data_IF_722241886389
#
_entry.id   IF_722241886389
#
_cell.length_a   1.000
_cell.length_b   1.000
_cell.length_c   1.000
_cell.angle_alpha   90.00
_cell.angle_beta   90.00
_cell.angle_gamma   90.00
#
_symmetry.space_group_name_H-M   'P 1'
#
loop_
_entity.id
_entity.type
_entity.pdbx_description
1 polymer ?
#
# COMPACT_ATOMS: atom_id res chain seq x y z
N UNK A 1 -6.51 -2.56 52.87
CA UNK A 1 -5.20 -2.27 51.74
C UNK A 1 -5.79 -3.13 50.54
N UNK A 2 -6.11 -2.18 48.98
CA UNK A 2 -6.38 -0.89 48.85
C UNK A 2 -7.66 -0.77 47.91
N UNK A 3 -9.00 -0.08 48.32
CA UNK A 3 -9.68 0.36 47.36
C UNK A 3 -9.09 1.64 46.42
N UNK A 4 -9.34 1.61 45.94
CA UNK A 4 -9.23 2.88 44.94
C UNK A 4 -10.29 2.31 43.39
N UNK A 5 -11.58 2.67 43.61
CA UNK A 5 -12.25 3.24 42.42
C UNK A 5 -12.39 4.64 42.34
N UNK A 6 -11.74 4.87 40.88
CA UNK A 6 -11.53 6.27 40.32
C UNK A 6 -12.65 6.43 39.50
N UNK A 7 -13.74 6.49 39.83
CA UNK A 7 -14.70 7.25 39.00
C UNK A 7 -13.66 9.17 38.54
N UNK A 8 -13.45 9.42 37.25
CA UNK A 8 -13.51 10.60 37.12
C UNK A 8 -14.50 11.34 36.47
N UNK A 9 -15.63 12.38 37.22
CA UNK A 9 -16.53 13.11 37.17
C UNK A 9 -17.29 12.85 35.74
N UNK A 10 -18.68 12.68 36.44
CA UNK A 10 -19.97 12.08 35.60
C UNK A 10 -20.33 13.44 34.79
N UNK A 11 -19.21 14.28 33.87
CA UNK A 11 -20.33 14.84 32.64
C UNK A 11 -19.57 14.29 31.57
N UNK A 12 -20.53 14.34 31.18
CA UNK A 12 -19.98 13.68 29.49
C UNK A 12 -19.61 15.21 28.72
N UNK A 13 -18.52 14.87 27.99
CA UNK A 13 -17.84 16.21 27.65
C UNK A 13 -19.16 16.20 26.42
N UNK A 14 -19.31 17.89 26.22
CA UNK A 14 -20.06 17.93 25.26
C UNK A 14 -19.97 18.36 23.73
N UNK A 15 -19.38 16.64 23.29
CA UNK A 15 -19.15 16.88 22.07
C UNK A 15 -18.43 15.29 21.72
N UNK A 16 -18.60 14.36 22.32
CA UNK A 16 -18.07 13.09 22.60
C UNK A 16 -19.19 11.78 22.07
N UNK A 17 -18.74 10.95 20.88
CA UNK A 17 -17.88 10.52 20.90
C UNK A 17 -16.85 11.19 19.87
N UNK A 18 -15.28 11.79 20.88
CA UNK A 18 -13.97 11.98 19.62
C UNK A 18 -13.79 11.42 18.37
N UNK A 19 -14.24 11.22 17.40
CA UNK A 19 -13.92 10.35 16.61
C UNK A 19 -11.94 10.94 16.87
N UNK A 20 -11.01 10.52 17.23
CA UNK A 20 -9.58 10.22 16.94
C UNK A 20 -10.16 9.05 15.54
N UNK A 21 -9.70 9.92 14.70
CA UNK A 21 -9.78 8.37 13.27
C UNK A 21 -8.21 7.96 13.90
N UNK A 22 -8.51 6.75 14.38
CA UNK A 22 -7.50 5.78 14.59
C UNK A 22 -6.82 5.00 13.29
N UNK A 23 -5.91 5.77 13.17
CA UNK A 23 -4.86 5.56 11.54
C UNK A 23 -4.82 4.03 11.87
N UNK A 24 -5.74 3.57 11.20
CA UNK A 24 -5.16 1.69 11.30
C UNK A 24 -4.72 1.29 9.85
N UNK A 25 -3.39 1.30 9.98
CA UNK A 25 -2.47 0.68 8.59
C UNK A 25 -2.65 -0.50 7.80
N UNK A 26 -3.52 -1.91 9.00
CA UNK A 26 -4.16 -2.99 8.59
C UNK A 26 -5.46 -2.72 7.83
N UNK A 27 -5.96 -1.19 8.09
CA UNK A 27 -7.45 -1.19 6.79
C UNK A 27 -6.58 -0.62 5.79
N UNK A 28 -5.50 -0.66 5.62
CA UNK A 28 -5.18 -0.26 3.95
C UNK A 28 -4.89 -2.12 2.70
N UNK A 29 -6.01 -1.84 1.91
CA UNK A 29 -6.08 -2.29 1.25
C UNK A 29 -5.06 -2.27 -0.90
N UNK A 30 -4.44 -3.46 -0.54
CA UNK A 30 -3.73 -3.09 -2.14
C UNK A 30 -4.24 -4.22 -3.07
N UNK A 31 -4.48 -3.50 -4.14
CA UNK A 31 -4.71 -4.52 -5.63
C UNK A 31 -4.47 -4.02 -6.96
N UNK A 32 -3.91 -4.75 -7.80
CA UNK A 32 -3.08 -4.82 -8.41
C UNK A 32 -2.04 -5.67 -9.28
N UNK A 33 -2.39 -6.27 -10.46
CA UNK A 33 -1.14 -6.89 -10.93
C UNK A 33 0.33 -6.33 -10.63
N UNK A 34 0.54 -4.34 -11.09
CA UNK A 34 2.25 -4.23 -9.93
C UNK A 34 2.70 -4.58 -8.89
N UNK A 35 1.73 -5.48 -8.02
CA UNK A 35 2.38 -5.71 -6.65
C UNK A 35 2.81 -7.62 -6.82
N UNK A 36 2.59 -8.00 -7.95
CA UNK A 36 2.37 -9.48 -8.15
C UNK A 36 3.28 -9.63 -8.98
N UNK A 37 2.69 -9.35 -10.31
CA UNK A 37 3.36 -9.73 -11.90
C UNK A 37 3.76 -8.05 -12.64
N UNK A 38 4.48 -8.30 -13.79
CA UNK A 38 4.34 -7.44 -14.35
C UNK A 38 5.40 -7.52 -15.08
N UNK A 39 5.25 -6.94 -16.84
CA UNK A 39 6.17 -7.47 -17.33
C UNK A 39 7.41 -6.07 -18.09
N UNK A 40 8.55 -6.46 -18.11
CA UNK A 40 9.76 -5.58 -18.14
C UNK A 40 9.24 -4.27 -19.66
N UNK A 41 9.42 -3.16 -19.78
CA UNK A 41 9.36 -2.03 -19.97
C UNK A 41 8.07 -2.03 -20.49
N UNK A 42 6.87 -2.62 -19.66
CA UNK A 42 5.26 -2.03 -19.75
C UNK A 42 5.01 -1.24 -18.54
N UNK A 43 4.45 -0.64 -19.07
CA UNK A 43 3.49 0.38 -17.73
C UNK A 43 2.53 -0.75 -16.65
N UNK A 44 2.90 -0.43 -15.57
CA UNK A 44 2.34 -1.88 -14.58
C UNK A 44 1.69 -0.86 -13.56
N UNK A 45 0.74 -1.24 -13.09
CA UNK A 45 -0.48 -0.28 -11.98
C UNK A 45 -0.63 -1.04 -10.67
N UNK A 46 -1.21 -0.44 -9.82
CA UNK A 46 -1.63 -1.26 -8.59
C UNK A 46 -2.37 -0.09 -8.10
N UNK A 47 -3.33 -0.57 -6.84
CA UNK A 47 -4.30 0.34 -6.64
C UNK A 47 -4.69 0.72 -4.66
N UNK A 48 -4.08 0.87 -4.28
CA UNK A 48 -3.86 1.64 -2.93
C UNK A 48 -5.37 2.41 -2.21
N UNK A 49 -6.36 1.30 -1.69
CA UNK A 49 -7.85 2.21 -0.74
C UNK A 49 -7.20 2.25 0.68
N UNK A 50 -7.15 3.35 1.38
CA UNK A 50 -6.98 4.10 2.11
C UNK A 50 -8.53 4.30 3.05
N UNK A 51 -9.53 4.18 2.84
CA UNK A 51 -10.95 4.29 3.13
C UNK A 51 -10.83 4.65 4.25
N UNK A 52 -10.50 2.99 5.06
CA UNK A 52 -10.50 3.05 6.82
C UNK A 52 -9.35 3.21 7.63
N UNK A 53 -8.27 4.00 6.95
CA UNK A 53 -7.17 4.56 7.64
C UNK A 53 -7.03 6.14 8.02
N UNK A 54 -7.89 6.64 7.25
CA UNK A 54 -8.51 8.21 7.82
C UNK A 54 -7.16 8.86 6.46
N UNK A 55 -7.29 10.02 6.40
CA UNK A 55 -6.44 11.20 5.53
C UNK A 55 -5.03 11.02 5.95
N UNK A 56 -4.18 9.80 5.58
CA UNK A 56 -2.90 9.78 5.62
C UNK A 56 -1.99 9.69 4.71
N UNK A 57 -0.85 10.40 4.99
CA UNK A 57 1.01 10.75 4.19
C UNK A 57 0.74 8.92 3.80
N UNK A 58 0.26 8.68 2.35
CA UNK A 58 1.00 7.64 2.00
C UNK A 58 2.26 8.07 0.86
N UNK A 59 3.56 6.88 1.67
CA UNK A 59 4.58 6.69 0.99
C UNK A 59 4.99 5.56 0.48
N UNK A 60 5.60 5.12 -1.07
CA UNK A 60 5.22 4.22 -1.88
C UNK A 60 6.78 4.13 -2.70
N UNK A 61 7.81 3.27 -2.34
CA UNK A 61 8.84 2.60 -3.03
C UNK A 61 9.15 1.44 -3.74
N UNK A 62 9.29 1.51 -4.97
CA UNK A 62 9.73 0.12 -5.46
C UNK A 62 11.10 0.34 -5.87
N UNK A 63 11.71 -1.00 -5.53
CA UNK A 63 13.25 -1.07 -5.72
C UNK A 63 13.66 -2.50 -6.90
N UNK A 64 14.10 -2.20 -7.18
CA UNK A 64 14.78 -3.05 -8.42
C UNK A 64 15.71 -4.26 -7.94
N UNK A 65 15.84 -5.50 -8.42
CA UNK A 65 16.30 -6.85 -8.20
C UNK A 65 18.21 -6.26 -7.51
N UNK A 66 18.14 -5.42 -8.34
CA UNK A 66 19.76 -4.23 -7.95
C UNK A 66 20.11 -3.85 -6.92
N UNK A 67 18.93 -3.25 -6.16
CA UNK A 67 18.73 -2.65 -5.52
C UNK A 67 18.45 -0.81 -5.83
N UNK A 68 18.35 -0.62 -7.35
CA UNK A 68 18.43 0.62 -6.97
C UNK A 68 15.99 1.07 -7.34
N UNK A 69 16.13 2.50 -7.07
CA UNK A 69 14.62 2.94 -7.09
C UNK A 69 14.53 2.70 -8.41
N UNK A 70 13.05 2.77 -8.14
CA UNK A 70 11.93 2.78 -9.68
C UNK A 70 11.15 4.13 -9.34
N UNK A 71 10.97 5.01 -10.27
CA UNK A 71 10.71 6.31 -10.78
C UNK A 71 8.98 5.49 -10.11
N UNK A 72 8.06 6.70 -8.92
CA UNK A 72 6.84 5.62 -9.52
C UNK A 72 5.57 6.92 -9.57
N UNK A 73 4.84 6.63 -10.09
CA UNK A 73 3.78 7.86 -10.68
C UNK A 73 2.58 7.91 -9.61
N UNK A 74 1.91 8.45 -8.73
CA UNK A 74 1.00 8.57 -7.91
C UNK A 74 -0.04 9.56 -8.49
N UNK A 75 -1.56 8.77 -8.62
CA UNK A 75 -2.63 9.68 -9.42
C UNK A 75 -3.77 9.11 -8.08
N UNK A 76 -4.85 9.74 -8.06
CA UNK A 76 -6.07 10.03 -6.97
C UNK A 76 -6.25 10.47 -5.61
N UNK A 77 -6.67 10.05 -4.65
CA UNK A 77 -6.72 10.84 -3.10
C UNK A 77 -7.33 9.57 -2.50
N UNK A 78 -7.01 9.95 -1.40
CA UNK A 78 -7.32 8.98 -0.04
C UNK A 78 -8.57 8.52 -0.34
N UNK A 79 -9.68 9.44 -0.47
CA UNK A 79 -11.28 8.89 -0.51
C UNK A 79 -12.18 8.04 -1.98
N UNK A 80 -10.91 8.23 -3.28
CA UNK A 80 -10.93 7.13 -4.43
C UNK A 80 -10.79 6.44 -4.03
N UNK A 81 -9.18 5.75 -3.43
CA UNK A 81 -8.17 5.23 -3.84
C UNK A 81 -6.94 6.12 -4.47
N UNK A 82 -5.56 5.95 -4.21
CA UNK A 82 -4.69 5.83 -4.76
C UNK A 82 -4.14 4.99 -6.02
N UNK A 83 -3.71 5.48 -7.25
CA UNK A 83 -3.58 4.35 -8.08
C UNK A 83 -1.52 4.66 -8.61
N UNK A 84 -0.89 3.82 -7.95
CA UNK A 84 0.26 3.76 -8.12
C UNK A 84 0.97 3.14 -9.72
N UNK A 85 1.62 3.64 -10.29
CA UNK A 85 1.92 3.47 -12.03
C UNK A 85 3.13 3.48 -11.67
N UNK A 86 4.11 2.45 -12.41
CA UNK A 86 5.93 2.48 -12.88
C UNK A 86 6.24 1.65 -13.63
N UNK A 87 7.20 1.42 -14.39
CA UNK A 87 7.65 0.49 -15.67
C UNK A 87 9.22 0.52 -14.71
N UNK A 88 8.72 -1.59 -14.58
CA UNK A 88 10.05 -1.88 -14.38
C UNK A 88 10.87 -2.11 -15.58
N UNK A 89 12.20 -2.14 -15.72
CA UNK A 89 12.89 -2.39 -16.94
C UNK A 89 13.85 -3.63 -16.85
N UNK A 90 14.15 -4.16 -15.51
CA UNK A 90 15.01 -5.47 -15.97
C UNK A 90 13.62 -6.35 -15.12
N UNK A 91 14.07 -7.89 -15.83
CA UNK A 91 13.73 -8.90 -15.55
C UNK A 91 14.23 -9.03 -13.94
N UNK A 92 12.92 -9.59 -13.11
CA UNK A 92 13.60 -10.48 -11.79
C UNK A 92 12.59 -10.07 -10.45
N UNK A 93 12.90 -10.12 -9.06
CA UNK A 93 12.00 -10.13 -8.19
C UNK A 93 12.65 -8.44 -8.07
N UNK A 94 11.20 -7.37 -7.82
CA UNK A 94 10.81 -6.00 -7.71
C UNK A 94 10.57 -6.05 -5.83
N UNK A 95 11.04 -5.38 -5.18
CA UNK A 95 10.38 -4.95 -3.58
C UNK A 95 9.69 -3.53 -3.62
N UNK A 96 8.26 -4.11 -3.79
CA UNK A 96 7.35 -2.64 -3.18
C UNK A 96 6.98 -2.59 -2.06
N UNK A 97 7.73 -1.02 -1.43
CA UNK A 97 7.88 -0.79 0.28
C UNK A 97 6.04 -0.01 -0.81
N UNK A 98 5.30 -0.54 0.77
CA UNK A 98 4.18 0.67 0.81
C UNK A 98 3.79 0.67 2.37
N UNK A 99 3.88 2.19 2.86
CA UNK A 99 4.01 2.97 4.67
C UNK A 99 2.93 3.72 4.12
N UNK A 100 2.13 3.58 5.45
CA UNK A 100 1.00 4.57 5.61
C UNK A 100 1.36 5.81 6.87
N UNK A 101 1.62 6.78 6.75
CA UNK A 101 1.75 7.72 7.89
C UNK A 101 3.21 7.01 8.38
N UNK A 102 4.31 6.41 7.56
CA UNK A 102 5.62 6.04 8.33
C UNK A 102 5.63 4.63 9.12
N UNK A 103 4.16 3.92 8.42
CA UNK A 103 4.05 2.41 9.54
C UNK A 103 3.66 1.67 7.82
N UNK A 104 4.34 0.70 8.32
CA UNK A 104 4.51 -0.47 6.87
C UNK A 104 3.15 -1.01 6.68
N UNK A 105 2.40 -1.10 5.82
CA UNK A 105 0.83 -1.40 5.92
C UNK A 105 1.07 -2.85 5.91
N UNK A 106 0.09 -3.93 6.37
CA UNK A 106 0.17 -5.32 6.07
C UNK A 106 1.04 -5.96 4.93
N UNK A 107 1.36 -6.77 5.17
CA UNK A 107 2.25 -7.19 3.36
C UNK A 107 3.42 -6.64 2.85
N UNK A 108 3.41 -5.62 3.01
CA UNK A 108 4.71 -4.74 3.04
C UNK A 108 5.78 -5.47 3.72
N UNK A 109 7.21 -5.74 2.76
CA UNK A 109 6.99 -5.14 1.45
C UNK A 109 6.64 -6.34 0.41
N UNK A 110 5.68 -6.00 -0.58
CA UNK A 110 5.66 -7.39 -1.57
C UNK A 110 6.44 -7.39 -3.10
N UNK A 111 6.15 -8.46 -3.08
CA UNK A 111 7.39 -9.09 -4.14
C UNK A 111 6.77 -9.04 -5.54
N UNK A 112 6.98 -8.46 -6.33
CA UNK A 112 6.99 -8.02 -7.90
C UNK A 112 7.56 -9.25 -8.74
N UNK A 113 7.27 -10.31 -9.31
CA UNK A 113 7.65 -10.79 -10.58
C UNK A 113 7.93 -10.27 -11.59
N UNK A 114 8.66 -9.66 -12.26
CA UNK A 114 8.82 -9.02 -13.64
C UNK A 114 9.37 -10.33 -14.50
N UNK A 115 8.85 -10.33 -15.39
CA UNK A 115 9.40 -11.29 -16.42
C UNK A 115 9.53 -10.47 -17.76
N UNK A 116 9.81 -11.10 -18.87
CA UNK A 116 9.89 -10.70 -20.30
C UNK A 116 8.95 -11.34 -21.22
N UNK A 117 7.96 -10.54 -21.85
CA UNK A 117 7.05 -11.00 -21.94
C UNK A 117 7.37 -11.42 -23.79
N UNK A 118 8.64 -11.38 -24.61
CA UNK A 118 8.80 -12.02 -25.57
C UNK A 118 9.42 -13.05 -25.34
N UNK A 119 9.87 -13.50 -24.34
CA UNK A 119 10.00 -14.97 -23.75
C UNK A 119 8.66 -15.88 -23.23
N UNK A 120 7.60 -15.55 -23.31
CA UNK A 120 6.44 -15.80 -23.43
C UNK A 120 5.82 -16.63 -23.81
N UNK A 121 6.32 -17.72 -24.80
CA UNK A 121 5.65 -18.11 -25.77
C UNK A 121 3.99 -19.20 -25.39
N UNK A 122 2.78 -17.92 -25.95
CA UNK A 122 1.58 -18.58 -25.48
C UNK A 122 1.62 -19.76 -26.31
N UNK A 123 1.67 -21.37 -26.42
CA UNK A 123 1.25 -22.29 -26.59
C UNK A 123 -0.41 -22.35 -26.79
N UNK A 124 -1.06 -21.79 -27.97
CA UNK A 124 -2.21 -22.44 -28.10
C UNK A 124 -2.53 -23.54 -28.74
N UNK A 125 -3.26 -24.22 -28.05
CA UNK A 125 -3.80 -25.61 -28.20
C UNK A 125 -4.62 -25.36 -29.65
N UNK A 126 -3.79 -25.63 -31.16
CA UNK A 126 -5.02 -25.58 -32.08
C UNK A 126 -6.36 -26.30 -32.39
#
# INVERSE_FOLDING_TARGET
>A
LHLIHTQFNKEAVRGSPHQCPVLDPDSVQIAGKGVEMAAANELTSFHVNMKNAGEAKLNVRVVSPFGKDIPVHVSGNAKTGLRIDYTPYEVGLYKVFVECAGIPVKGSPFSCNVFDPALIRINSPG
#
